data_IF_369711172186
#
_entry.id   IF_369711172186
#
_cell.length_a   1.000
_cell.length_b   1.000
_cell.length_c   1.000
_cell.angle_alpha   90.00
_cell.angle_beta   90.00
_cell.angle_gamma   90.00
#
_symmetry.space_group_name_H-M   'P 1'
#
loop_
_entity.id
_entity.type
_entity.pdbx_description
1 polymer ?
#
# COMPACT_ATOMS: atom_id res chain seq x y z
N UNK A 1 -15.56 -48.33 -33.30
CA UNK A 1 -15.44 -46.65 -33.82
C UNK A 1 -16.43 -45.74 -32.72
N UNK A 2 -15.38 -45.53 -31.92
CA UNK A 2 -16.03 -44.29 -30.99
C UNK A 2 -15.13 -43.31 -31.25
N UNK A 3 -15.17 -42.24 -31.68
CA UNK A 3 -14.20 -41.04 -31.19
C UNK A 3 -14.19 -40.45 -30.05
N UNK A 4 -13.48 -40.38 -28.65
CA UNK A 4 -13.54 -39.73 -27.77
C UNK A 4 -12.38 -38.06 -28.20
N UNK A 5 -13.36 -37.51 -28.87
CA UNK A 5 -12.52 -36.13 -28.56
C UNK A 5 -12.71 -35.52 -27.12
N UNK A 6 -11.77 -35.14 -26.56
CA UNK A 6 -11.41 -34.62 -25.14
C UNK A 6 -10.99 -33.27 -25.97
N UNK A 7 -12.05 -32.60 -25.83
CA UNK A 7 -11.60 -30.83 -25.71
C UNK A 7 -11.28 -30.65 -24.40
N UNK A 8 -10.09 -30.70 -24.37
CA UNK A 8 -9.43 -29.61 -23.29
C UNK A 8 -10.01 -28.05 -23.15
N UNK A 9 -10.88 -27.44 -22.33
CA UNK A 9 -11.53 -26.42 -22.73
C UNK A 9 -10.22 -25.18 -21.90
N UNK A 10 -9.20 -25.40 -22.34
CA UNK A 10 -7.91 -24.20 -22.25
C UNK A 10 -8.91 -22.61 -21.66
N UNK A 11 -9.31 -22.59 -20.15
CA UNK A 11 -10.16 -21.62 -19.22
C UNK A 11 -8.96 -20.71 -19.82
N UNK A 12 -8.77 -19.31 -20.39
CA UNK A 12 -8.42 -18.18 -20.36
C UNK A 12 -9.06 -17.78 -19.49
N UNK A 13 -8.05 -17.69 -18.53
CA UNK A 13 -7.81 -16.28 -17.64
C UNK A 13 -8.34 -14.94 -17.56
N UNK A 14 -9.63 -14.28 -17.53
CA UNK A 14 -10.05 -13.11 -18.14
C UNK A 14 -8.88 -12.08 -17.76
N UNK A 15 -7.92 -11.69 -18.88
CA UNK A 15 -7.08 -10.45 -18.56
C UNK A 15 -7.61 -8.99 -17.95
N UNK A 16 -8.77 -9.08 -17.61
CA UNK A 16 -9.84 -7.64 -17.55
C UNK A 16 -9.62 -7.55 -15.73
N UNK A 17 -9.13 -8.59 -15.51
CA UNK A 17 -9.36 -8.56 -13.67
C UNK A 17 -7.73 -8.29 -13.31
N UNK A 18 -7.03 -8.00 -13.90
CA UNK A 18 -5.00 -7.68 -13.88
C UNK A 18 -5.19 -6.28 -13.71
N UNK A 19 -4.49 -5.73 -12.93
CA UNK A 19 -3.47 -4.31 -12.83
C UNK A 19 -2.43 -4.21 -13.56
N UNK A 20 -2.67 -3.06 -14.67
CA UNK A 20 -1.08 -3.49 -15.43
C UNK A 20 0.15 -2.82 -15.29
N UNK A 21 1.02 -3.41 -15.49
CA UNK A 21 2.43 -3.16 -14.71
C UNK A 21 2.97 -1.79 -15.35
N UNK A 22 2.61 -1.29 -15.84
CA UNK A 22 2.94 -0.16 -16.43
C UNK A 22 2.61 1.48 -15.89
N UNK A 23 3.27 2.53 -15.94
CA UNK A 23 2.75 3.96 -15.18
C UNK A 23 2.08 3.73 -14.15
N UNK A 24 1.07 4.73 -13.58
CA UNK A 24 1.18 4.46 -11.97
C UNK A 24 -0.51 4.51 -11.79
N UNK A 25 -0.96 3.34 -11.28
CA UNK A 25 -2.59 2.00 -11.54
C UNK A 25 -2.72 2.59 -9.19
N UNK A 26 -3.61 3.90 -9.20
CA UNK A 26 -4.09 3.56 -7.93
C UNK A 26 -5.85 2.53 -7.68
N UNK A 27 -5.66 1.85 -6.77
CA UNK A 27 -6.67 0.80 -6.38
C UNK A 27 -7.38 1.51 -5.29
N UNK A 28 -8.73 1.58 -5.19
CA UNK A 28 -9.62 2.37 -4.86
C UNK A 28 -10.53 1.50 -3.81
N UNK A 29 -11.17 1.60 -2.66
CA UNK A 29 -12.48 0.75 -2.91
C UNK A 29 -12.55 1.08 -0.91
N UNK A 30 -13.68 0.61 -0.52
CA UNK A 30 -13.83 0.49 0.91
C UNK A 30 -13.21 -0.45 1.72
N UNK A 31 -12.94 -0.97 3.05
CA UNK A 31 -12.27 -1.80 3.59
C UNK A 31 -12.96 -3.38 2.85
N UNK A 32 -12.06 -3.92 2.85
CA UNK A 32 -11.87 -5.09 2.73
C UNK A 32 -12.46 -6.15 1.37
N UNK A 33 -12.61 -5.33 0.52
CA UNK A 33 -12.66 -5.55 -1.26
C UNK A 33 -11.75 -6.11 -1.79
N UNK A 34 -10.45 -6.58 -1.21
CA UNK A 34 -8.94 -7.10 -1.86
C UNK A 34 -8.51 -6.21 -2.59
N UNK A 35 -7.82 -5.01 -2.20
CA UNK A 35 -7.14 -4.12 -2.47
C UNK A 35 -5.86 -4.36 -2.21
N UNK A 36 -5.48 -4.71 -1.21
CA UNK A 36 -4.42 -5.77 -0.73
C UNK A 36 -3.52 -6.63 -1.60
N UNK A 37 -4.82 -7.74 -1.49
CA UNK A 37 -4.56 -8.69 -2.25
C UNK A 37 -4.26 -8.46 -4.26
N UNK A 38 -5.06 -7.39 -4.18
CA UNK A 38 -4.70 -7.36 -5.84
C UNK A 38 -3.26 -6.72 -5.97
N UNK A 39 -2.72 -5.65 -4.99
CA UNK A 39 -1.59 -4.82 -4.93
C UNK A 39 -0.74 -6.29 -4.53
N UNK A 40 -0.82 -7.01 -3.60
CA UNK A 40 -0.07 -8.43 -3.54
C UNK A 40 0.36 -8.85 -4.94
N UNK A 41 -0.83 -9.54 -5.42
CA UNK A 41 -0.79 -9.85 -7.14
C UNK A 41 0.03 -9.28 -7.96
N UNK A 42 0.18 -8.29 -8.17
CA UNK A 42 -0.05 -7.14 -8.92
C UNK A 42 1.95 -6.96 -8.87
N UNK A 43 2.27 -7.04 -7.59
CA UNK A 43 4.13 -7.26 -7.32
C UNK A 43 4.76 -8.97 -7.23
N UNK A 44 3.81 -9.27 -7.02
CA UNK A 44 4.28 -11.32 -7.26
C UNK A 44 4.75 -11.08 -8.75
N UNK A 45 3.51 -10.70 -9.99
CA UNK A 45 3.27 -10.99 -11.53
C UNK A 45 4.81 -9.80 -11.55
N UNK A 46 5.29 -8.93 -11.16
CA UNK A 46 6.28 -7.55 -11.49
C UNK A 46 7.03 -8.92 -11.55
N UNK A 47 7.77 -9.37 -9.79
CA UNK A 47 8.68 -10.14 -9.42
C UNK A 47 8.77 -11.37 -10.25
N UNK A 48 7.80 -12.22 -10.62
CA UNK A 48 7.78 -13.46 -11.97
C UNK A 48 8.47 -12.81 -13.42
N UNK A 49 7.69 -11.63 -13.67
CA UNK A 49 8.77 -11.07 -15.06
C UNK A 49 9.64 -10.77 -15.14
N UNK A 50 10.08 -9.60 -14.09
CA UNK A 50 10.96 -8.87 -13.93
C UNK A 50 12.07 -9.24 -12.95
N UNK A 51 12.37 -10.05 -12.14
CA UNK A 51 12.82 -10.00 -10.60
C UNK A 51 12.54 -8.88 -9.79
N UNK A 52 13.18 -8.95 -8.95
CA UNK A 52 12.72 -8.43 -7.21
C UNK A 52 14.14 -7.00 -7.51
N UNK A 53 14.81 -7.05 -8.40
CA UNK A 53 15.98 -5.77 -8.56
C UNK A 53 14.97 -4.31 -8.72
N UNK A 54 15.45 -3.54 -8.01
CA UNK A 54 14.45 -2.30 -7.96
C UNK A 54 13.57 -2.04 -7.40
N UNK A 55 12.97 -3.57 -6.80
CA UNK A 55 11.38 -3.50 -6.25
C UNK A 55 11.18 -2.71 -4.81
N UNK A 56 10.89 -1.97 -5.02
CA UNK A 56 10.20 -0.67 -3.74
C UNK A 56 9.15 -1.12 -3.07
N UNK A 57 8.70 -1.55 -1.78
CA UNK A 57 7.25 -1.33 -1.19
C UNK A 57 7.34 -0.68 -0.20
N UNK A 58 6.23 0.22 -0.08
CA UNK A 58 5.51 0.70 0.98
C UNK A 58 4.30 0.20 1.64
N UNK A 59 4.57 0.02 2.63
CA UNK A 59 3.43 -0.83 3.71
C UNK A 59 3.26 0.62 5.20
N UNK A 60 2.01 1.09 4.46
CA UNK A 60 1.22 2.37 5.56
C UNK A 60 0.48 1.37 6.13
N UNK A 61 -0.06 0.55 5.74
CA UNK A 61 -1.66 -0.20 6.48
C UNK A 61 -1.16 -0.48 8.07
N UNK A 62 -2.18 0.56 8.87
CA UNK A 62 -2.52 0.06 10.30
C UNK A 62 -2.84 -1.19 10.91
N UNK A 63 -2.25 -2.25 11.41
CA UNK A 63 -2.68 -3.31 12.06
C UNK A 63 -3.59 -3.00 13.07
N UNK A 64 -4.86 -3.35 13.31
CA UNK A 64 -6.24 -3.11 14.38
C UNK A 64 -6.51 -3.92 14.78
N UNK A 65 -6.48 -4.76 16.00
CA UNK A 65 -7.05 -5.74 16.47
C UNK A 65 -8.87 -5.21 16.90
N UNK A 66 -9.42 -5.33 16.65
CA UNK A 66 -11.28 -5.10 17.06
C UNK A 66 -11.95 -6.42 16.93
N UNK A 67 -12.17 -6.57 18.58
CA UNK A 67 -12.90 -7.93 18.92
C UNK A 67 -12.80 -8.75 18.47
N UNK A 68 -11.04 -9.46 18.81
CA UNK A 68 -10.57 -10.42 18.20
C UNK A 68 -10.49 -10.36 16.53
N UNK A 69 -10.79 -9.59 15.83
CA UNK A 69 -10.58 -9.51 14.66
C UNK A 69 -9.84 -8.25 13.81
N UNK A 70 -8.49 -8.71 12.81
CA UNK A 70 -7.47 -8.13 12.47
C UNK A 70 -7.65 -6.89 11.13
N UNK A 71 -8.29 -5.95 11.56
CA UNK A 71 -8.46 -4.72 10.45
C UNK A 71 -7.46 -4.31 9.75
N UNK A 72 -7.29 -4.10 8.74
CA UNK A 72 -6.55 -3.46 8.19
C UNK A 72 -5.39 -5.14 8.00
N UNK A 73 -4.68 -4.75 6.89
CA UNK A 73 -3.86 -6.02 6.10
C UNK A 73 -2.99 -5.59 5.54
N UNK A 74 -1.75 -5.71 6.09
CA UNK A 74 -0.26 -5.65 5.56
C UNK A 74 -0.04 -6.50 4.19
N UNK A 75 1.19 -6.21 3.59
CA UNK A 75 1.17 -7.03 2.33
C UNK A 75 2.03 -8.56 2.62
N UNK A 76 3.14 -8.35 4.03
CA UNK A 76 3.39 -9.56 4.27
C UNK A 76 2.62 -10.50 4.34
N UNK A 77 1.19 -10.57 5.13
CA UNK A 77 0.05 -11.54 5.09
C UNK A 77 -0.36 -11.84 4.00
N UNK A 78 -0.43 -11.04 2.83
CA UNK A 78 -1.24 -11.88 1.45
C UNK A 78 0.12 -11.97 0.37
N UNK A 79 1.52 -11.88 0.87
CA UNK A 79 2.42 -12.73 -0.37
C UNK A 79 3.79 -12.89 0.34
N UNK A 80 3.87 -13.93 -0.20
CA UNK A 80 5.52 -14.94 0.68
C UNK A 80 6.95 -13.82 0.49
N UNK A 81 6.58 -13.18 -0.48
CA UNK A 81 7.85 -12.42 -0.98
C UNK A 81 8.39 -11.35 0.10
N UNK A 82 7.68 -11.16 0.94
CA UNK A 82 8.16 -9.98 1.83
C UNK A 82 8.43 -10.83 3.29
N UNK A 83 7.86 -12.33 3.30
CA UNK A 83 8.99 -12.53 4.36
C UNK A 83 7.31 -13.17 5.37
N UNK A 84 7.98 -13.75 6.68
CA UNK A 84 6.67 -13.87 8.09
C UNK A 84 6.90 -12.18 8.73
N UNK A 85 5.83 -11.62 8.97
CA UNK A 85 5.87 -10.65 9.61
C UNK A 85 6.80 -11.15 11.27
N UNK A 86 6.66 -11.95 11.56
CA UNK A 86 7.47 -12.29 12.71
C UNK A 86 9.24 -12.32 12.54
N UNK A 87 9.54 -12.47 11.42
CA UNK A 87 11.35 -12.53 10.87
C UNK A 87 11.70 -10.80 11.08
N UNK A 88 12.63 -11.16 12.16
CA UNK A 88 12.96 -10.05 12.30
C UNK A 88 13.77 -8.89 10.91
N UNK A 89 12.67 -8.30 10.43
CA UNK A 89 13.13 -7.53 9.60
C UNK A 89 14.48 -6.97 9.69
N UNK A 90 15.99 -6.54 9.17
CA UNK A 90 16.89 -6.32 9.92
C UNK A 90 17.12 -4.38 9.95
N UNK A 91 16.58 -4.25 11.39
CA UNK A 91 16.70 -2.44 11.58
C UNK A 91 17.91 -2.36 11.11
N UNK A 92 17.84 -1.84 9.70
CA UNK A 92 19.27 -1.11 9.49
C UNK A 92 18.89 0.62 9.59
N UNK A 93 19.79 0.71 10.65
CA UNK A 93 19.47 1.94 11.62
C UNK A 93 18.60 2.94 11.72
N UNK A 94 19.50 3.05 13.16
CA UNK A 94 18.87 3.71 14.12
C UNK A 94 18.02 2.90 15.56
N UNK A 95 18.56 3.36 16.78
CA UNK A 95 18.84 3.53 17.94
C UNK A 95 17.58 4.18 18.53
N UNK A 96 16.88 5.23 18.01
CA UNK A 96 16.06 5.61 18.04
C UNK A 96 14.75 5.44 18.12
N UNK A 97 14.00 4.96 19.84
CA UNK A 97 13.16 4.43 20.25
C UNK A 97 11.78 4.76 20.02
N UNK A 98 11.71 5.90 18.99
CA UNK A 98 10.51 6.70 18.66
C UNK A 98 10.08 6.68 17.39
N UNK A 99 11.16 5.86 16.11
CA UNK A 99 10.87 5.63 14.97
C UNK A 99 10.33 4.62 14.52
N UNK A 100 8.82 4.73 14.50
CA UNK A 100 8.00 3.73 13.74
C UNK A 100 8.02 3.53 12.68
N UNK A 101 9.22 3.29 11.87
CA UNK A 101 9.71 2.53 11.14
C UNK A 101 10.76 1.27 10.85
N UNK A 102 10.07 0.23 10.11
CA UNK A 102 11.11 -0.33 9.54
C UNK A 102 11.74 -0.83 8.13
N UNK A 103 12.96 -0.86 7.95
CA UNK A 103 13.13 -0.91 6.60
C UNK A 103 14.62 -2.35 6.42
N UNK A 104 13.51 -3.65 5.94
CA UNK A 104 14.17 -4.65 5.08
C UNK A 104 14.19 -4.91 4.17
N UNK A 105 15.38 -6.42 3.21
CA UNK A 105 15.21 -6.49 2.27
C UNK A 105 14.97 -8.12 1.45
N UNK A 106 13.61 -8.63 2.15
CA UNK A 106 13.11 -9.67 1.83
C UNK A 106 13.81 -10.01 0.30
N UNK A 107 13.92 -11.02 -0.05
CA UNK A 107 14.65 -11.64 -0.86
C UNK A 107 14.85 -10.66 -2.29
N UNK A 108 15.81 -9.16 -1.83
CA UNK A 108 16.42 -8.57 -2.36
C UNK A 108 15.64 -7.22 -2.87
N UNK A 109 14.28 -7.29 -2.58
CA UNK A 109 13.42 -6.23 -2.23
C UNK A 109 13.56 -5.06 -1.41
N UNK A 110 13.14 -3.87 -1.89
CA UNK A 110 13.33 -3.06 -0.19
C UNK A 110 11.90 -2.73 0.17
N UNK A 111 11.63 -3.16 1.41
CA UNK A 111 10.17 -3.37 2.31
C UNK A 111 10.69 -2.24 3.24
N UNK A 112 9.68 -1.09 3.24
CA UNK A 112 9.58 -0.48 3.81
C UNK A 112 8.15 -0.22 5.24
N UNK A 113 7.92 -0.54 5.84
CA UNK A 113 6.45 -0.55 6.71
C UNK A 113 6.88 0.64 7.85
N UNK A 114 5.70 1.26 7.89
CA UNK A 114 5.47 2.06 8.90
C UNK A 114 4.21 1.60 9.93
N UNK A 115 5.10 1.42 11.29
CA UNK A 115 4.20 0.85 12.40
C UNK A 115 2.52 2.02 12.33
N UNK A 116 1.65 1.92 11.82
CA UNK A 116 0.57 2.79 11.33
C UNK A 116 0.00 2.94 12.69
N UNK A 117 -0.56 4.01 13.24
CA UNK A 117 -1.87 4.47 13.66
C UNK A 117 -3.02 4.51 12.70
N UNK A 118 -4.26 4.14 13.68
CA UNK A 118 -5.62 4.11 12.74
C UNK A 118 -6.39 5.14 13.66
N UNK A 119 -5.90 6.48 12.68
CA UNK A 119 -6.19 7.57 13.95
C UNK A 119 -7.83 8.05 14.46
N UNK A 120 -8.51 7.63 13.28
CA UNK A 120 -10.31 7.53 13.54
C UNK A 120 -10.29 6.68 14.77
N UNK A 121 -9.99 5.27 14.51
CA UNK A 121 -10.20 4.23 15.53
C UNK A 121 -9.47 4.30 17.13
N UNK A 122 -8.41 5.20 17.24
CA UNK A 122 -7.15 4.89 18.07
C UNK A 122 -7.11 6.24 18.92
N UNK A 123 -7.79 7.43 18.16
CA UNK A 123 -7.60 9.16 19.07
C UNK A 123 -8.96 9.02 19.79
N UNK A 124 -9.16 9.24 20.72
CA UNK A 124 -10.30 9.33 21.74
C UNK A 124 -10.77 10.69 21.43
N UNK A 125 -10.14 11.66 20.89
CA UNK A 125 -10.74 13.42 20.63
C UNK A 125 -10.13 13.66 19.28
N UNK A 126 -10.56 14.34 18.36
CA UNK A 126 -10.33 15.16 17.07
C UNK A 126 -8.58 15.60 17.31
N UNK A 127 -8.80 16.00 18.20
CA UNK A 127 -7.24 16.59 18.40
C UNK A 127 -5.63 14.79 18.13
N UNK A 128 -6.45 14.36 19.07
CA UNK A 128 -5.80 13.18 19.40
C UNK A 128 -5.22 12.52 18.08
N UNK A 129 -6.85 12.21 17.42
CA UNK A 129 -6.69 11.66 16.04
C UNK A 129 -5.44 12.44 15.01
N UNK A 130 -5.93 14.01 14.79
CA UNK A 130 -5.26 14.62 14.11
C UNK A 130 -3.54 14.47 14.51
N UNK A 131 -3.09 14.13 15.74
CA UNK A 131 -1.98 14.07 16.68
C UNK A 131 -1.47 12.85 15.49
N UNK A 132 -1.78 11.50 15.64
CA UNK A 132 -2.07 10.71 15.39
C UNK A 132 -1.41 10.06 13.93
N UNK A 133 -2.40 10.69 13.22
CA UNK A 133 -1.92 10.97 11.40
C UNK A 133 -1.17 12.17 11.47
N UNK A 134 -0.21 13.25 11.82
CA UNK A 134 0.65 13.50 11.57
C UNK A 134 2.02 13.01 12.07
N UNK A 135 1.66 11.39 13.06
CA UNK A 135 2.85 10.97 13.53
C UNK A 135 3.17 9.94 12.54
N UNK A 136 2.19 9.42 11.55
CA UNK A 136 1.61 8.73 10.33
C UNK A 136 2.50 9.50 9.09
N UNK A 137 2.38 10.65 9.30
CA UNK A 137 2.72 11.26 7.74
C UNK A 137 4.04 11.63 8.15
N UNK A 138 4.33 12.12 9.77
CA UNK A 138 6.46 12.06 9.33
C UNK A 138 7.37 10.78 9.29
N UNK A 139 6.80 9.69 9.50
CA UNK A 139 6.66 8.31 9.54
C UNK A 139 7.19 8.10 8.31
N UNK A 140 6.08 8.00 7.30
CA UNK A 140 6.02 7.66 5.89
C UNK A 140 6.90 8.72 5.61
N UNK A 141 7.40 9.89 5.41
CA UNK A 141 8.29 10.73 4.67
C UNK A 141 9.43 10.39 5.27
N UNK A 142 10.26 10.07 6.85
CA UNK A 142 11.12 9.36 7.06
C UNK A 142 11.73 8.22 5.62
N UNK A 143 10.27 7.41 5.44
CA UNK A 143 10.81 5.87 4.71
C UNK A 143 10.95 6.23 3.40
N UNK A 144 10.16 7.68 2.74
CA UNK A 144 10.52 7.99 1.62
C UNK A 144 11.72 8.40 1.44
N UNK A 145 12.46 8.92 2.32
CA UNK A 145 13.62 9.43 2.40
C UNK A 145 14.91 8.30 2.34
N UNK A 146 14.80 7.34 3.31
CA UNK A 146 15.08 6.09 3.23
C UNK A 146 15.07 5.26 2.33
N UNK A 147 13.98 5.55 1.06
CA UNK A 147 13.97 4.53 -0.16
C UNK A 147 15.02 5.03 -1.15
N UNK A 148 14.65 4.12 -2.11
CA UNK A 148 16.19 3.89 -3.36
C UNK A 148 15.87 4.85 -3.71
N UNK A 149 16.69 5.71 -4.80
CA UNK A 149 16.52 6.67 -5.69
C UNK A 149 15.83 6.15 -6.93
N UNK A 150 16.38 5.46 -7.28
CA UNK A 150 15.52 5.12 -8.98
C UNK A 150 15.29 3.25 -8.62
N UNK A 151 14.08 3.41 -8.06
CA UNK A 151 13.08 2.11 -8.06
C UNK A 151 12.69 1.80 -10.02
N UNK A 152 12.55 0.52 -10.31
CA UNK A 152 12.07 0.18 -11.25
C UNK A 152 10.60 -0.31 -10.86
N UNK A 153 9.97 -0.94 -9.68
CA UNK A 153 8.71 -0.94 -9.35
C UNK A 153 8.09 -0.32 -8.25
N UNK A 154 7.41 0.50 -8.10
CA UNK A 154 6.99 0.65 -6.76
C UNK A 154 5.51 -0.06 -6.66
N UNK A 155 5.30 -0.54 -5.04
CA UNK A 155 4.11 -0.82 -4.62
C UNK A 155 3.80 -0.33 -3.18
N UNK A 156 2.58 0.35 -3.19
CA UNK A 156 2.10 0.79 -1.57
C UNK A 156 0.91 0.69 -1.39
N UNK A 157 0.88 0.12 -0.30
CA UNK A 157 0.05 -0.33 0.33
C UNK A 157 -0.95 0.45 1.63
N UNK A 158 -2.30 1.16 1.20
CA UNK A 158 -3.16 2.06 2.01
C UNK A 158 -2.29 3.30 1.91
N UNK A 159 -1.77 3.62 0.96
CA UNK A 159 -1.06 5.36 0.74
C UNK A 159 -1.94 6.64 1.15
N UNK A 160 -3.61 6.33 1.76
CA UNK A 160 -3.90 7.64 2.16
C UNK A 160 -3.45 7.99 3.34
N UNK A 161 -3.09 6.51 4.57
CA UNK A 161 -2.46 6.83 5.66
C UNK A 161 -1.29 7.85 5.62
N UNK A 162 -0.46 7.87 4.82
CA UNK A 162 0.66 8.90 4.76
C UNK A 162 0.26 10.69 4.71
N UNK A 163 -1.15 10.65 4.24
CA UNK A 163 -1.80 11.65 4.40
C UNK A 163 -2.79 12.22 4.60
N UNK A 164 -3.39 11.79 5.74
CA UNK A 164 -4.32 12.01 6.62
C UNK A 164 -3.90 13.54 7.35
N UNK A 165 -2.94 14.02 7.14
CA UNK A 165 -2.52 15.26 8.50
C UNK A 165 -1.96 16.42 6.99
N UNK A 166 -2.13 17.68 6.89
CA UNK A 166 -1.35 18.42 6.01
C UNK A 166 -0.22 18.15 5.71
N UNK A 167 0.75 17.48 6.90
CA UNK A 167 2.40 17.47 6.82
C UNK A 167 2.53 15.94 5.88
N UNK A 168 1.41 15.65 5.67
CA UNK A 168 1.48 14.23 4.48
C UNK A 168 1.35 14.84 3.20
N UNK A 169 2.49 14.40 2.04
CA UNK A 169 2.71 15.03 1.10
C UNK A 169 1.99 14.29 -0.38
N UNK A 170 1.41 14.16 -0.50
CA UNK A 170 0.86 13.12 -1.64
C UNK A 170 1.16 13.12 -2.85
N UNK A 171 1.86 14.81 -3.39
CA UNK A 171 2.79 15.00 -4.74
C UNK A 171 4.00 14.31 -4.48
N UNK A 172 4.84 14.77 -3.55
CA UNK A 172 6.07 14.32 -3.27
C UNK A 172 6.22 12.46 -3.57
N UNK A 173 4.99 11.75 -2.99
CA UNK A 173 5.00 9.97 -2.79
C UNK A 173 4.85 10.02 -4.85
N UNK A 174 3.90 10.58 -5.12
CA UNK A 174 3.28 10.51 -6.55
C UNK A 174 4.83 10.53 -7.64
N UNK A 175 5.34 11.74 -7.15
CA UNK A 175 6.73 12.34 -7.87
C UNK A 175 7.79 10.91 -7.61
N UNK A 176 8.06 10.67 -6.58
CA UNK A 176 8.70 9.17 -6.58
C UNK A 176 8.31 8.17 -7.14
N UNK A 177 6.87 7.52 -7.45
CA UNK A 177 6.04 6.85 -8.00
C UNK A 177 6.58 6.80 -9.23
N UNK A 178 6.52 8.28 -10.30
CA UNK A 178 6.79 8.21 -11.11
C UNK A 178 8.04 8.47 -11.93
N UNK A 179 8.60 7.76 -11.14
CA UNK A 179 10.19 7.43 -11.61
C UNK A 179 10.40 6.00 -12.12
N UNK A 180 9.57 5.19 -11.35
CA UNK A 180 9.48 3.72 -11.82
C UNK A 180 8.33 3.81 -13.00
N UNK A 181 9.19 2.44 -13.60
CA UNK A 181 8.34 1.56 -14.97
C UNK A 181 6.91 1.52 -14.57
N UNK A 182 6.58 1.21 -13.06
CA UNK A 182 5.00 1.19 -12.67
C UNK A 182 5.24 1.05 -11.51
N UNK A 183 4.14 1.82 -11.08
CA UNK A 183 3.52 2.11 -9.90
C UNK A 183 2.19 1.33 -10.05
N UNK A 184 1.81 0.65 -8.23
CA UNK A 184 0.37 0.17 -7.68
C UNK A 184 0.28 0.52 -6.35
N UNK A 185 -0.73 1.68 -6.59
CA UNK A 185 -0.70 2.09 -5.13
C UNK A 185 -2.18 1.33 -5.09
N UNK A 186 -2.41 1.52 -3.57
CA UNK A 186 -4.12 1.18 -3.16
C UNK A 186 -4.22 2.10 -1.85
N UNK A 187 -6.04 1.94 -2.00
CA UNK A 187 -6.32 3.70 -0.65
C UNK A 187 -7.51 3.35 -0.60
N UNK A 188 -7.95 3.52 0.47
CA UNK A 188 -9.70 3.71 1.13
C UNK A 188 -10.15 4.60 0.53
N UNK A 189 -11.34 4.15 0.05
CA UNK A 189 -12.44 4.82 -0.67
C UNK A 189 -13.80 4.53 -0.08
N UNK A 190 -14.12 5.38 1.05
CA UNK A 190 -15.44 5.16 1.43
C UNK A 190 -16.10 6.34 2.74
N UNK A 191 -17.68 6.38 2.71
CA UNK A 191 -17.64 7.24 3.74
C UNK A 191 -18.66 6.31 5.16
N UNK A 192 -17.42 5.23 5.22
CA UNK A 192 -17.55 4.71 6.43
C UNK A 192 -17.34 4.56 7.55
N UNK A 193 -16.28 5.47 7.44
CA UNK A 193 -15.41 5.46 9.08
C UNK A 193 -15.72 7.50 9.08
N UNK A 194 -16.62 7.63 8.58
CA UNK A 194 -17.33 9.52 8.61
C UNK A 194 -16.79 10.45 7.31
N UNK A 195 -17.18 11.72 7.72
CA UNK A 195 -17.14 12.34 6.60
C UNK A 195 -16.67 13.69 6.62
N UNK A 196 -16.92 14.07 8.19
CA UNK A 196 -16.90 15.74 8.74
C UNK A 196 -15.54 16.11 9.79
N UNK A 197 -14.74 14.62 10.31
CA UNK A 197 -13.71 14.98 11.01
C UNK A 197 -12.71 15.60 10.08
N UNK A 198 -11.64 16.14 11.06
CA UNK A 198 -10.07 16.74 10.22
C UNK A 198 -9.61 15.51 9.59
N UNK A 199 -9.22 14.83 9.78
CA UNK A 199 -8.59 13.37 9.13
C UNK A 199 -9.56 12.91 7.69
N UNK A 200 -10.37 12.69 8.23
CA UNK A 200 -11.38 12.20 6.89
C UNK A 200 -11.47 13.56 5.84
N UNK A 201 -11.38 14.70 6.19
CA UNK A 201 -11.36 16.01 5.27
C UNK A 201 -10.10 16.12 4.43
N UNK A 202 -9.13 15.56 4.97
CA UNK A 202 -7.30 16.14 4.72
C UNK A 202 -7.33 14.55 3.79
N UNK A 203 -7.79 13.59 4.16
CA UNK A 203 -7.83 11.91 3.88
C UNK A 203 -8.18 12.18 2.05
N UNK A 204 -9.86 12.99 2.01
CA UNK A 204 -10.03 13.19 0.79
C UNK A 204 -9.38 14.56 0.22
N UNK A 205 -9.09 15.29 0.39
CA UNK A 205 -8.14 16.05 -0.36
C UNK A 205 -7.03 15.39 -0.83
N UNK A 206 -5.85 14.35 -0.01
CA UNK A 206 -4.72 13.70 -0.51
C UNK A 206 -5.56 12.76 -1.31
N UNK A 207 -6.53 12.14 -1.46
CA UNK A 207 -6.75 10.83 -2.05
C UNK A 207 -7.58 11.82 -3.50
N UNK A 208 -7.56 13.21 -3.69
CA UNK A 208 -7.96 13.32 -4.98
C UNK A 208 -6.74 14.44 -5.96
N UNK A 209 -5.64 14.64 -4.96
CA UNK A 209 -4.41 14.61 -5.63
C UNK A 209 -3.86 13.49 -6.15
N UNK A 210 -3.91 11.91 -5.38
CA UNK A 210 -3.55 10.67 -5.99
C UNK A 210 -4.65 10.48 -7.36
N UNK A 211 -5.41 10.54 -7.13
CA UNK A 211 -6.29 10.48 -8.35
C UNK A 211 -6.14 10.99 -9.42
N UNK A 212 -6.02 12.28 -9.33
CA UNK A 212 -5.66 13.20 -10.35
C UNK A 212 -4.07 12.96 -11.15
N UNK A 213 -3.45 12.84 -10.20
CA UNK A 213 -2.03 12.14 -10.19
C UNK A 213 -1.62 10.84 -11.22
N UNK A 214 -2.77 9.86 -10.97
CA UNK A 214 -2.29 8.59 -11.25
C UNK A 214 -2.81 8.57 -13.32
N UNK A 215 -1.67 7.65 -13.58
CA UNK A 215 -2.23 7.09 -15.21
C UNK A 215 -3.89 6.43 -14.96
N UNK A 216 -4.32 5.70 -14.35
CA UNK A 216 -5.10 4.87 -13.78
C UNK A 216 -5.49 5.01 -12.81
N UNK A 217 -7.12 4.75 -12.84
CA UNK A 217 -7.69 4.62 -11.35
C UNK A 217 -9.12 3.21 -11.00
N UNK A 218 -8.73 2.62 -10.35
CA UNK A 218 -9.41 1.16 -10.75
C UNK A 218 -10.20 1.00 -9.03
N UNK A 219 -12.06 0.89 -9.65
CA UNK A 219 -12.27 1.37 -8.71
C UNK A 219 -13.27 -0.69 -8.17
N UNK A 220 -12.92 -1.12 -7.08
CA UNK A 220 -13.47 -1.92 -6.20
C UNK A 220 -14.58 -1.99 -5.58
N UNK A 221 -15.65 -2.76 -5.53
CA UNK A 221 -17.15 -2.66 -5.02
C UNK A 221 -17.29 -3.83 -4.22
#
# INVERSE_FOLDING_TARGET
MSDDENGATDAVADESDSVPLVGTTLVLGPSNVGKTTLTAQALERWVDAHGTEGVVVFDFAPELLREGTLLGGRLDRVTDLLGDADSPVEAVGGNDRDDRTTVGRPNGLWYGVLDAHAPRAAGPTEDAAVALAAENAAGAARLLERAPTDPRAVFVNDVTIACQHPAGDADRLLAYCGRARAAVLNAFESDELGVDDPVSRQERVALATLVAGADRVVRLS
#
